data_IF_390328006749
#
_entry.id   IF_390328006749
#
_cell.length_a   1.000
_cell.length_b   1.000
_cell.length_c   1.000
_cell.angle_alpha   90.00
_cell.angle_beta   90.00
_cell.angle_gamma   90.00
#
_symmetry.space_group_name_H-M   'P 1'
#
loop_
_entity.id
_entity.type
_entity.pdbx_description
1 polymer ?
#
# COMPACT_ATOMS: atom_id res chain seq x y z
N UNK A 1 -13.54 -10.23 67.13
CA UNK A 1 -13.62 -11.52 67.27
C UNK A 1 -14.84 -11.65 67.92
N UNK A 2 -15.67 -13.21 67.76
CA UNK A 2 -15.96 -14.01 66.23
C UNK A 2 -17.65 -14.09 66.71
N UNK A 3 -18.17 -13.97 65.40
CA UNK A 3 -19.60 -14.86 65.10
C UNK A 3 -20.81 -14.70 65.85
N UNK A 4 -21.72 -14.50 65.09
CA UNK A 4 -22.74 -15.62 65.95
C UNK A 4 -24.08 -14.82 64.89
N UNK A 5 -24.73 -15.27 64.15
CA UNK A 5 -25.64 -16.44 63.66
C UNK A 5 -27.17 -16.19 64.16
N UNK A 6 -28.34 -15.76 63.71
CA UNK A 6 -29.37 -16.40 63.17
C UNK A 6 -30.56 -16.08 63.02
N UNK A 7 -31.15 -16.49 61.86
CA UNK A 7 -32.81 -16.37 61.02
C UNK A 7 -33.40 -17.20 61.95
N UNK A 8 -34.55 -17.03 62.37
CA UNK A 8 -35.44 -17.67 61.38
C UNK A 8 -37.17 -17.04 61.15
N UNK A 9 -37.77 -16.67 59.70
CA UNK A 9 -39.38 -17.21 59.12
C UNK A 9 -40.18 -16.91 60.05
N UNK A 10 -41.49 -16.18 59.46
CA UNK A 10 -42.61 -16.61 59.23
C UNK A 10 -42.95 -15.45 58.01
N UNK A 11 -43.89 -15.09 57.39
CA UNK A 11 -44.47 -15.26 56.76
C UNK A 11 -45.74 -15.66 56.56
N UNK A 12 -46.81 -14.45 55.86
CA UNK A 12 -48.04 -14.25 55.49
C UNK A 12 -48.51 -13.03 54.29
N UNK A 13 -49.29 -14.40 53.65
CA UNK A 13 -49.48 -14.09 51.77
C UNK A 13 -50.21 -12.63 52.24
N UNK A 14 -50.18 -11.90 50.92
CA UNK A 14 -51.32 -11.60 49.69
C UNK A 14 -52.32 -10.93 50.60
N UNK A 15 -52.61 -9.52 50.16
CA UNK A 15 -53.49 -8.94 49.11
C UNK A 15 -53.17 -7.52 48.83
N UNK A 16 -53.02 -7.11 47.74
CA UNK A 16 -53.17 -6.19 46.85
C UNK A 16 -52.50 -5.86 45.44
N UNK A 17 -53.30 -6.70 44.49
CA UNK A 17 -53.28 -6.79 43.41
C UNK A 17 -53.99 -5.88 42.32
N UNK A 18 -53.03 -4.64 41.49
CA UNK A 18 -54.27 -4.29 40.30
C UNK A 18 -54.70 -2.92 40.48
N UNK A 19 -54.12 -1.79 41.01
CA UNK A 19 -54.35 -0.24 40.57
C UNK A 19 -53.59 -0.11 39.41
N UNK A 20 -52.35 -0.07 39.19
CA UNK A 20 -50.99 0.09 38.07
C UNK A 20 -50.79 -0.53 36.65
N UNK A 21 -52.32 -0.81 36.32
CA UNK A 21 -51.97 -1.35 35.00
C UNK A 21 -52.51 -0.71 34.00
N UNK A 22 -51.97 0.32 33.42
CA UNK A 22 -51.66 1.48 32.15
C UNK A 22 -51.84 2.53 32.40
N UNK A 23 -49.94 2.89 32.17
CA UNK A 23 -49.32 4.28 32.63
C UNK A 23 -47.45 3.69 32.36
N UNK A 24 -47.24 2.92 31.84
CA UNK A 24 -46.13 2.46 31.59
C UNK A 24 -45.67 1.60 30.66
N UNK A 25 -46.38 1.54 29.22
CA UNK A 25 -46.38 1.19 28.31
C UNK A 25 -46.22 2.12 27.22
N UNK A 26 -45.27 2.92 26.84
CA UNK A 26 -45.15 3.64 25.60
C UNK A 26 -44.17 4.86 26.12
N UNK A 27 -42.75 3.71 26.86
CA UNK A 27 -41.42 4.73 27.13
C UNK A 27 -40.32 3.57 27.02
N UNK A 28 -40.40 2.35 25.79
CA UNK A 28 -39.56 1.81 25.57
C UNK A 28 -39.37 1.10 24.25
N UNK A 29 -39.22 1.93 23.34
CA UNK A 29 -39.06 1.30 21.75
C UNK A 29 -38.15 2.17 20.86
N UNK A 30 -37.42 3.42 21.67
CA UNK A 30 -37.06 4.07 20.76
C UNK A 30 -35.39 3.70 21.05
N UNK A 31 -34.42 2.88 21.88
CA UNK A 31 -33.31 2.30 21.71
C UNK A 31 -33.17 0.96 21.24
N UNK A 32 -34.14 0.39 20.50
CA UNK A 32 -33.75 -1.19 19.77
C UNK A 32 -33.57 -0.90 17.91
N UNK A 33 -33.02 0.67 17.74
CA UNK A 33 -32.93 0.87 16.74
C UNK A 33 -31.68 1.07 16.30
N UNK A 34 -30.78 0.77 17.10
CA UNK A 34 -29.04 1.65 16.80
C UNK A 34 -28.41 0.45 16.99
N UNK A 35 -28.77 -0.85 17.01
CA UNK A 35 -27.50 -2.04 17.01
C UNK A 35 -27.93 -2.90 16.17
N UNK A 36 -29.05 -2.60 15.13
CA UNK A 36 -29.29 -3.47 13.60
C UNK A 36 -28.71 -2.70 12.65
N UNK A 37 -27.94 -1.56 12.71
CA UNK A 37 -27.47 -0.69 11.85
C UNK A 37 -26.08 -0.60 11.60
N UNK A 38 -25.63 -1.41 11.87
CA UNK A 38 -23.83 -1.84 11.83
C UNK A 38 -23.27 -2.92 11.15
N UNK A 39 -24.47 -3.64 11.24
CA UNK A 39 -23.86 -5.06 10.66
C UNK A 39 -23.97 -5.09 8.32
N UNK A 40 -23.55 -4.22 7.95
CA UNK A 40 -23.83 -4.55 5.79
C UNK A 40 -23.02 -3.36 5.67
N UNK A 41 -21.47 -2.69 6.23
CA UNK A 41 -20.71 -2.67 5.01
C UNK A 41 -19.63 -3.18 5.11
N UNK A 42 -20.29 -5.15 4.85
CA UNK A 42 -18.82 -5.50 3.57
C UNK A 42 -19.21 -4.98 2.46
N UNK A 43 -18.31 -3.63 2.09
CA UNK A 43 -17.96 -3.66 0.91
C UNK A 43 -17.78 -5.21 0.53
N UNK A 44 -18.39 -5.89 -0.26
CA UNK A 44 -17.58 -6.94 -1.33
C UNK A 44 -16.08 -6.16 -1.76
N UNK A 45 -15.49 -6.87 -1.98
CA UNK A 45 -14.15 -6.74 -2.80
C UNK A 45 -14.40 -6.94 -3.96
N UNK A 46 -15.62 -5.67 -4.57
CA UNK A 46 -15.40 -5.85 -6.09
C UNK A 46 -14.21 -5.79 -6.60
N UNK A 47 -13.92 -7.06 -7.53
CA UNK A 47 -13.15 -6.55 -8.61
C UNK A 47 -13.25 -5.39 -8.75
N UNK A 48 -12.19 -4.84 -9.14
CA UNK A 48 -11.80 -3.60 -9.62
C UNK A 48 -11.88 -4.17 -11.20
N UNK A 49 -12.27 -3.69 -11.91
CA UNK A 49 -11.96 -3.90 -13.70
C UNK A 49 -11.07 -2.99 -13.37
N UNK A 50 -10.12 -3.51 -14.28
CA UNK A 50 -8.94 -2.42 -14.83
C UNK A 50 -9.14 -1.80 -16.01
N UNK A 51 -10.43 -1.40 -16.42
CA UNK A 51 -10.82 -0.66 -17.35
C UNK A 51 -11.40 0.67 -16.61
N UNK A 52 -12.03 0.75 -15.29
CA UNK A 52 -12.48 1.64 -14.35
C UNK A 52 -11.83 2.79 -14.57
N UNK A 53 -12.28 4.17 -14.82
CA UNK A 53 -11.35 5.31 -15.12
C UNK A 53 -11.29 5.97 -13.97
N UNK A 54 -10.20 5.49 -12.91
CA UNK A 54 -10.04 6.08 -11.71
C UNK A 54 -9.29 7.38 -12.46
N UNK A 55 -9.56 8.76 -11.82
CA UNK A 55 -9.49 10.10 -11.69
C UNK A 55 -7.87 9.72 -11.22
N UNK A 56 -7.04 9.82 -11.80
CA UNK A 56 -5.62 10.33 -11.88
C UNK A 56 -5.47 11.56 -10.86
N UNK A 57 -4.61 11.18 -9.65
CA UNK A 57 -4.55 12.71 -9.19
C UNK A 57 -3.97 13.71 -9.92
N UNK A 58 -3.96 14.37 -10.05
CA UNK A 58 -3.31 15.52 -10.81
C UNK A 58 -2.17 15.54 -10.87
N UNK A 59 -1.38 14.96 -9.85
CA UNK A 59 -0.14 15.18 -9.58
C UNK A 59 1.03 15.21 -10.44
N UNK A 60 1.04 14.24 -11.98
CA UNK A 60 1.80 14.02 -12.50
C UNK A 60 1.61 15.19 -13.89
N UNK A 61 1.09 16.24 -13.74
CA UNK A 61 1.23 17.13 -14.98
C UNK A 61 2.54 17.91 -14.73
N UNK A 62 3.61 17.06 -15.33
CA UNK A 62 4.97 17.24 -16.48
C UNK A 62 5.50 16.55 -17.10
N UNK A 63 6.53 17.05 -18.08
CA UNK A 63 7.05 16.44 -19.36
C UNK A 63 7.58 15.33 -18.83
N UNK A 64 7.66 14.24 -19.38
CA UNK A 64 8.79 13.03 -19.83
C UNK A 64 9.82 13.52 -20.02
N UNK A 65 11.56 13.50 -19.15
CA UNK A 65 12.32 13.84 -19.67
C UNK A 65 13.77 12.41 -19.83
N UNK A 66 13.31 11.78 -18.96
CA UNK A 66 14.68 10.58 -19.49
C UNK A 66 14.11 9.96 -20.65
N UNK A 67 15.09 10.56 -21.83
CA UNK A 67 14.96 9.55 -23.22
C UNK A 67 15.92 8.62 -23.38
N UNK A 68 17.35 9.26 -23.01
CA UNK A 68 18.31 8.76 -23.58
C UNK A 68 19.59 7.86 -22.07
N UNK A 69 19.30 8.66 -20.73
CA UNK A 69 19.82 7.56 -19.42
C UNK A 69 19.30 6.14 -19.74
N UNK A 70 19.75 5.44 -19.73
CA UNK A 70 19.71 4.27 -18.83
C UNK A 70 20.01 3.85 -17.17
N UNK A 71 18.88 3.49 -16.63
CA UNK A 71 19.47 2.96 -15.10
C UNK A 71 18.68 3.85 -14.63
N UNK A 72 18.37 5.25 -14.87
CA UNK A 72 18.16 6.49 -13.53
C UNK A 72 16.86 6.73 -13.50
N UNK A 73 17.25 7.19 -12.10
CA UNK A 73 15.90 8.51 -11.77
C UNK A 73 16.19 9.68 -11.88
N UNK A 74 15.36 10.45 -11.47
CA UNK A 74 15.45 11.97 -11.38
C UNK A 74 14.19 12.25 -10.54
N UNK A 75 14.22 13.02 -9.19
CA UNK A 75 12.72 13.44 -8.52
C UNK A 75 13.02 14.89 -7.92
N UNK A 76 12.48 15.59 -7.98
CA UNK A 76 11.59 16.67 -7.10
C UNK A 76 11.36 16.99 -5.50
N UNK A 77 12.36 17.06 -4.33
CA UNK A 77 12.34 17.11 -3.53
C UNK A 77 11.96 17.94 -2.39
N UNK A 78 11.07 18.61 -2.16
CA UNK A 78 11.38 20.36 -1.32
C UNK A 78 11.88 21.17 -2.30
N UNK A 79 11.86 21.36 -3.81
CA UNK A 79 12.71 22.18 -5.03
C UNK A 79 13.76 21.78 -4.87
N UNK A 80 14.12 20.47 -4.25
CA UNK A 80 15.53 20.40 -4.61
C UNK A 80 15.51 18.95 -4.98
N UNK A 81 16.42 18.79 -6.54
CA UNK A 81 16.05 17.96 -7.13
C UNK A 81 17.72 16.83 -6.88
N UNK A 82 16.98 15.58 -6.86
CA UNK A 82 17.62 14.37 -6.69
C UNK A 82 18.07 13.43 -8.20
N UNK A 83 19.04 12.74 -8.51
CA UNK A 83 18.95 12.22 -9.12
C UNK A 83 20.20 10.88 -9.02
N UNK A 84 19.92 9.69 -9.63
CA UNK A 84 21.01 8.51 -9.20
C UNK A 84 20.54 7.33 -10.04
N UNK A 85 21.12 6.22 -9.83
CA UNK A 85 20.59 5.13 -10.33
C UNK A 85 19.48 4.58 -9.99
N UNK A 86 18.34 3.91 -11.33
CA UNK A 86 17.12 3.05 -10.88
C UNK A 86 17.24 1.59 -11.06
N UNK A 87 16.63 0.37 -10.53
CA UNK A 87 17.10 -0.58 -11.36
C UNK A 87 15.62 -1.67 -11.05
N UNK A 88 15.11 -2.64 -11.28
CA UNK A 88 13.85 -3.01 -11.09
C UNK A 88 14.43 -4.45 -10.29
N UNK A 89 13.93 -4.10 -9.04
CA UNK A 89 14.24 -5.23 -7.97
C UNK A 89 13.55 -6.34 -8.67
N UNK A 90 14.15 -7.54 -7.41
CA UNK A 90 13.49 -8.73 -7.68
C UNK A 90 12.17 -9.11 -6.69
N UNK A 91 11.34 -9.67 -7.20
CA UNK A 91 10.36 -9.51 -6.46
C UNK A 91 9.80 -11.54 -6.79
N UNK A 92 8.83 -11.78 -5.32
CA UNK A 92 7.78 -12.85 -5.48
C UNK A 92 7.00 -13.03 -6.73
N UNK A 93 6.32 -11.79 -6.73
CA UNK A 93 5.21 -11.86 -7.63
C UNK A 93 5.60 -10.95 -8.81
N UNK A 94 7.02 -11.84 -9.87
CA UNK A 94 7.13 -11.40 -11.12
C UNK A 94 5.72 -11.41 -12.09
N UNK A 95 5.09 -12.32 -12.20
CA UNK A 95 3.93 -12.75 -13.03
C UNK A 95 2.95 -11.27 -12.63
N UNK A 96 2.90 -10.25 -11.34
CA UNK A 96 1.78 -9.83 -11.64
C UNK A 96 2.62 -8.12 -11.57
N UNK A 97 3.92 -7.92 -10.77
CA UNK A 97 4.23 -6.67 -10.62
C UNK A 97 5.37 -6.34 -10.64
N UNK A 98 6.45 -5.12 -10.89
CA UNK A 98 7.36 -4.63 -10.90
C UNK A 98 7.63 -4.00 -9.71
N UNK A 99 8.68 -4.16 -8.65
CA UNK A 99 9.22 -3.26 -7.72
C UNK A 99 10.43 -2.38 -8.33
N UNK A 100 10.63 -0.86 -8.15
CA UNK A 100 11.52 -0.19 -8.37
C UNK A 100 12.76 0.32 -7.24
N UNK A 101 14.03 0.28 -7.47
CA UNK A 101 14.83 0.64 -6.13
C UNK A 101 15.15 1.80 -6.77
N UNK A 102 15.47 2.84 -5.89
CA UNK A 102 16.11 4.22 -6.25
C UNK A 102 17.27 3.93 -5.00
N UNK A 103 18.86 4.27 -5.71
CA UNK A 103 19.96 4.29 -5.16
C UNK A 103 20.24 5.54 -4.68
N UNK A 104 21.01 5.91 -3.37
CA UNK A 104 21.15 6.66 -3.00
C UNK A 104 22.97 7.55 -3.15
N UNK A 105 22.68 8.53 -2.79
CA UNK A 105 24.02 9.17 -3.59
C UNK A 105 25.26 9.27 -1.28
N UNK A 106 24.92 7.75 -1.19
CA UNK A 106 26.26 7.30 0.16
C UNK A 106 26.21 5.54 0.18
N UNK A 107 26.57 5.01 0.87
CA UNK A 107 26.71 3.69 1.14
C UNK A 107 25.63 3.09 1.52
N UNK A 108 24.34 3.91 1.56
CA UNK A 108 23.31 3.12 1.92
C UNK A 108 22.27 2.61 0.83
N UNK A 109 22.27 1.47 1.43
CA UNK A 109 21.53 0.42 0.11
C UNK A 109 19.94 1.01 0.05
N UNK A 110 19.87 1.34 -0.81
CA UNK A 110 18.17 2.13 -1.67
C UNK A 110 18.01 3.67 -0.43
N UNK A 111 18.17 4.86 -1.69
CA UNK A 111 17.67 5.51 -0.99
C UNK A 111 15.84 5.82 -0.68
N UNK A 112 15.02 5.13 -1.84
CA UNK A 112 13.80 5.08 -2.10
C UNK A 112 13.34 4.25 -3.05
N UNK A 113 11.98 3.74 -3.08
CA UNK A 113 11.51 2.81 -3.70
C UNK A 113 9.98 3.10 -4.01
N UNK A 114 9.48 2.01 -4.95
CA UNK A 114 8.10 1.88 -5.56
C UNK A 114 7.98 0.29 -5.70
N UNK A 115 7.34 -0.14 -4.76
CA UNK A 115 6.71 -1.66 -4.57
C UNK A 115 5.37 -2.04 -5.30
N UNK A 116 5.68 -3.19 -6.13
CA UNK A 116 4.77 -3.71 -6.78
C UNK A 116 3.51 -2.73 -7.68
N UNK A 117 4.14 -2.34 -8.53
CA UNK A 117 3.78 -1.54 -9.83
C UNK A 117 3.33 -2.85 -10.76
N UNK A 118 1.92 -2.72 -10.83
CA UNK A 118 1.16 -3.44 -11.95
C UNK A 118 2.43 -3.66 -13.19
N UNK A 119 2.26 -4.80 -13.99
CA UNK A 119 2.88 -5.03 -15.24
C UNK A 119 1.83 -4.26 -16.46
N UNK A 120 3.13 -3.18 -17.43
CA UNK A 120 2.07 -2.79 -18.19
C UNK A 120 2.27 -1.06 -17.90
N UNK A 121 1.63 -0.69 -19.03
CA UNK A 121 1.39 0.98 -19.27
C UNK A 121 -0.03 1.28 -18.51
N UNK A 122 0.19 2.01 -17.75
CA UNK A 122 -0.76 2.52 -17.01
C UNK A 122 -0.47 3.49 -16.12
N UNK A 123 -1.51 4.09 -15.28
CA UNK A 123 -1.52 4.87 -14.31
C UNK A 123 -2.03 4.32 -12.76
N UNK A 124 -1.43 4.18 -11.70
CA UNK A 124 -1.45 3.71 -10.18
C UNK A 124 -1.26 4.45 -9.59
N UNK A 125 -1.84 4.03 -8.17
CA UNK A 125 -1.77 4.21 -6.72
C UNK A 125 -1.29 3.80 -5.99
N UNK A 126 -0.70 4.17 -4.63
CA UNK A 126 -0.33 3.62 -3.91
C UNK A 126 -1.83 3.48 -2.82
N UNK A 127 -1.77 1.74 -2.05
CA UNK A 127 -2.96 1.96 -1.50
C UNK A 127 -4.00 0.87 -2.46
N UNK A 128 -3.71 0.49 -3.95
CA UNK A 128 -4.49 -0.01 -4.92
C UNK A 128 -4.25 -1.29 -3.61
N UNK A 129 -5.28 -2.51 -4.25
CA UNK A 129 -5.12 -3.37 -3.47
C UNK A 129 -5.27 -4.25 -4.97
N UNK A 130 -4.18 -5.00 -5.33
CA UNK A 130 -3.36 -6.04 -6.23
C UNK A 130 -3.84 -7.99 -6.16
N UNK A 131 -4.96 -8.13 -4.97
CA UNK A 131 -5.43 -8.85 -4.62
C UNK A 131 -4.27 -10.29 -3.94
N UNK A 132 -4.07 -11.34 -4.00
CA UNK A 132 -3.31 -12.45 -3.38
C UNK A 132 -1.96 -12.18 -3.59
N UNK A 133 -1.21 -12.12 -2.88
CA UNK A 133 0.54 -12.26 -2.99
C UNK A 133 1.78 -13.14 -2.44
N UNK A 134 2.80 -13.36 -2.81
CA UNK A 134 4.07 -14.15 -1.83
C UNK A 134 4.54 -12.95 -0.94
N UNK A 135 5.19 -13.06 0.19
CA UNK A 135 5.93 -12.10 0.88
C UNK A 135 5.22 -10.94 0.92
N UNK A 136 3.95 -11.13 1.65
CA UNK A 136 3.08 -10.22 1.97
C UNK A 136 2.58 -10.77 3.20
N UNK A 137 2.43 -9.52 4.38
CA UNK A 137 1.30 -9.55 5.39
C UNK A 137 0.09 -9.24 5.41
N UNK A 138 -0.69 -9.79 5.72
CA UNK A 138 -2.27 -9.33 5.26
C UNK A 138 -2.81 -10.37 3.82
N UNK A 139 -2.08 -11.12 3.05
CA UNK A 139 -2.06 -11.92 2.21
C UNK A 139 -2.17 -11.25 0.51
N UNK A 140 -2.63 -10.03 0.39
CA UNK A 140 -2.79 -9.43 -0.21
C UNK A 140 -1.34 -8.48 -0.52
N UNK A 141 -1.42 -7.71 -1.82
CA UNK A 141 -0.12 -7.00 -2.64
C UNK A 141 -1.30 -5.48 -2.23
N UNK A 142 -0.15 -4.83 -2.03
CA UNK A 142 -0.78 -3.72 -2.07
C UNK A 142 0.54 -2.24 -1.82
N UNK A 143 0.13 -2.04 -3.62
CA UNK A 143 1.19 -0.26 -3.91
C UNK A 143 1.71 0.46 -2.96
N UNK A 144 3.24 0.19 -2.72
CA UNK A 144 3.84 0.88 -1.19
C UNK A 144 4.76 1.75 -2.20
N UNK A 145 5.25 2.94 -1.46
CA UNK A 145 6.60 3.13 -1.94
C UNK A 145 7.12 4.32 -0.54
N UNK A 146 8.38 4.45 -0.83
CA UNK A 146 8.98 5.13 -0.02
C UNK A 146 9.97 6.34 -0.64
N UNK A 147 10.34 7.43 0.09
CA UNK A 147 11.73 8.20 -0.57
C UNK A 147 12.48 7.86 1.04
N UNK A 148 14.06 8.56 1.18
CA UNK A 148 14.44 9.03 1.86
C UNK A 148 14.55 10.41 1.83
N UNK A 149 14.79 11.49 3.01
CA UNK A 149 15.44 12.37 3.22
C UNK A 149 16.13 12.48 4.67
N UNK A 150 17.92 12.82 4.73
CA UNK A 150 18.27 13.31 5.48
C UNK A 150 17.99 11.58 6.61
N UNK A 151 18.57 10.63 6.10
CA UNK A 151 18.20 9.11 6.28
C UNK A 151 16.86 8.89 6.64
N UNK A 152 15.47 9.92 6.45
CA UNK A 152 14.05 9.21 7.32
C UNK A 152 13.55 8.92 6.30
N UNK A 153 13.02 7.83 6.18
CA UNK A 153 11.98 7.05 5.39
C UNK A 153 10.72 7.80 5.50
N UNK A 154 10.05 8.70 4.43
CA UNK A 154 8.55 8.82 4.43
C UNK A 154 7.82 7.95 3.32
N UNK A 155 7.07 7.28 3.95
CA UNK A 155 5.91 6.42 3.02
C UNK A 155 4.89 6.93 2.18
N UNK A 156 4.43 6.46 1.39
CA UNK A 156 3.09 6.51 0.44
C UNK A 156 2.59 5.18 1.10
N UNK A 157 1.14 5.25 1.96
CA UNK A 157 -0.04 4.34 2.01
C UNK A 157 0.59 3.65 3.23
N UNK A 158 1.64 3.18 3.40
CA UNK A 158 2.16 2.01 4.17
C UNK A 158 3.91 1.77 5.01
N UNK A 159 4.08 2.14 6.05
CA UNK A 159 5.29 2.18 6.09
C UNK A 159 5.96 0.84 6.37
N UNK A 160 4.86 -0.36 6.01
CA UNK A 160 5.28 -2.25 5.81
C UNK A 160 5.69 -2.46 4.24
N UNK A 161 7.11 -2.56 4.01
CA UNK A 161 7.56 -2.09 2.98
C UNK A 161 7.38 -3.99 1.62
N UNK A 162 6.65 -4.85 2.75
CA UNK A 162 6.18 -6.25 2.44
C UNK A 162 4.66 -6.39 2.74
N UNK A 163 4.21 -5.42 2.10
CA UNK A 163 2.23 -5.36 2.52
C UNK A 163 1.25 -4.78 3.11
N UNK A 164 0.73 -4.73 3.27
CA UNK A 164 -0.38 -4.50 4.12
C UNK A 164 -0.19 -4.61 5.52
N UNK A 165 -0.35 -3.91 6.46
CA UNK A 165 -0.84 -4.22 7.94
C UNK A 165 -1.18 -2.83 8.77
N UNK A 166 -2.00 -3.06 8.70
CA UNK A 166 -3.12 -1.67 8.95
C UNK A 166 -2.58 -1.01 9.99
N UNK A 167 -2.28 -1.34 11.51
CA UNK A 167 -1.07 -0.40 11.92
C UNK A 167 0.02 0.54 11.51
N UNK A 168 0.11 0.09 10.51
CA UNK A 168 1.29 0.68 9.97
C UNK A 168 1.19 1.97 8.69
N UNK A 169 -0.39 1.62 8.21
CA UNK A 169 -1.12 2.76 7.38
C UNK A 169 -0.65 4.33 7.71
N UNK A 170 -0.27 4.82 6.91
CA UNK A 170 0.32 6.44 6.89
C UNK A 170 -0.95 7.28 6.40
N UNK A 171 -1.84 8.04 6.99
CA UNK A 171 -3.26 8.91 6.53
C UNK A 171 -2.08 9.65 5.98
N UNK A 172 -3.15 10.24 5.05
CA UNK A 172 -2.88 11.52 3.93
C UNK A 172 -1.53 11.04 3.23
N UNK A 173 -1.16 10.08 2.84
CA UNK A 173 -0.01 9.87 2.20
C UNK A 173 -0.26 9.14 1.25
N UNK A 174 0.07 9.42 -0.03
CA UNK A 174 0.00 8.60 -1.24
C UNK A 174 1.01 8.99 -2.21
N UNK A 175 1.00 8.23 -3.18
CA UNK A 175 1.84 8.54 -4.33
C UNK A 175 1.19 7.84 -6.10
N UNK A 176 1.15 8.41 -6.71
CA UNK A 176 0.62 8.37 -8.15
C UNK A 176 1.69 8.07 -8.94
N UNK A 177 1.95 6.74 -9.69
CA UNK A 177 3.09 6.38 -10.82
C UNK A 177 2.42 6.50 -11.78
N UNK A 178 2.89 6.42 -13.44
CA UNK A 178 2.33 6.24 -14.70
C UNK A 178 3.39 5.83 -15.09
N UNK A 179 3.51 4.66 -15.56
CA UNK A 179 4.15 3.90 -16.32
C UNK A 179 3.96 3.99 -18.01
N UNK A 180 4.99 4.90 -18.38
CA UNK A 180 4.47 5.44 -19.99
C UNK A 180 5.07 4.33 -21.08
N UNK A 181 5.99 3.43 -20.82
CA UNK A 181 6.86 2.74 -21.36
C UNK A 181 6.98 1.04 -20.30
N UNK A 182 6.24 0.23 -21.11
CA UNK A 182 6.37 -1.71 -20.24
C UNK A 182 6.96 -2.65 -21.74
N UNK A 183 8.14 -2.89 -21.81
CA UNK A 183 8.82 -3.32 -22.97
C UNK A 183 9.37 -4.71 -22.10
N UNK A 184 9.21 -6.18 -22.23
CA UNK A 184 10.36 -6.93 -21.44
C UNK A 184 9.35 -7.98 -20.53
N UNK A 185 10.00 -8.47 -19.74
CA UNK A 185 9.19 -9.75 -18.97
C UNK A 185 10.12 -10.43 -18.24
N UNK A 186 10.06 -10.71 -17.04
CA UNK A 186 10.56 -11.90 -16.35
C UNK A 186 11.56 -12.84 -17.20
N UNK A 187 12.57 -12.94 -17.22
CA UNK A 187 13.63 -13.79 -18.14
C UNK A 187 14.66 -14.69 -17.11
N UNK A 188 14.28 -16.22 -17.33
CA UNK A 188 15.45 -17.28 -17.08
C UNK A 188 16.37 -17.57 -18.23
N UNK A 189 18.09 -17.36 -17.42
CA UNK A 189 18.61 -17.32 -18.39
C UNK A 189 19.79 -17.84 -18.08
N UNK A 190 20.81 -18.66 -18.61
CA UNK A 190 22.21 -19.11 -18.11
C UNK A 190 23.53 -18.07 -18.48
N UNK A 191 24.23 -17.34 -17.67
CA UNK A 191 25.18 -16.87 -17.97
C UNK A 191 26.34 -16.92 -16.64
N UNK A 192 27.55 -16.88 -17.44
CA UNK A 192 28.84 -17.62 -16.49
C UNK A 192 27.99 -19.19 -15.98
N UNK A 193 28.83 -20.02 -14.97
CA UNK A 193 28.08 -20.92 -13.89
C UNK A 193 26.92 -21.04 -13.38
N UNK A 194 26.33 -19.79 -13.58
CA UNK A 194 24.81 -19.47 -13.10
C UNK A 194 23.73 -19.83 -13.54
N UNK A 195 22.49 -19.67 -12.78
CA UNK A 195 20.96 -19.58 -13.65
C UNK A 195 20.38 -18.03 -12.82
N UNK A 196 20.03 -17.32 -13.70
CA UNK A 196 19.44 -16.13 -13.08
C UNK A 196 18.25 -16.44 -13.84
N UNK A 197 17.32 -15.53 -13.25
CA UNK A 197 15.80 -14.82 -13.21
C UNK A 197 15.33 -13.32 -12.92
N UNK A 198 15.49 -12.45 -13.97
CA UNK A 198 15.81 -11.56 -13.36
C UNK A 198 14.53 -10.96 -14.70
N UNK A 199 13.88 -9.53 -14.50
CA UNK A 199 12.95 -8.68 -15.59
C UNK A 199 14.39 -8.54 -16.72
N UNK A 200 14.10 -8.51 -17.55
CA UNK A 200 14.75 -8.36 -19.11
C UNK A 200 13.82 -7.02 -20.01
N UNK A 201 14.45 -6.32 -20.04
CA UNK A 201 13.49 -5.06 -21.02
C UNK A 201 14.13 -3.44 -20.16
N UNK A 202 12.92 -2.76 -20.84
CA UNK A 202 12.44 -0.84 -20.48
C UNK A 202 11.66 -0.57 -19.70
N UNK A 203 11.48 -0.22 -18.88
CA UNK A 203 9.97 0.39 -17.93
C UNK A 203 10.48 1.71 -18.07
N UNK A 204 9.79 2.88 -18.59
CA UNK A 204 9.64 4.24 -18.27
C UNK A 204 8.66 4.84 -17.53
N UNK A 205 8.84 5.39 -16.71
CA UNK A 205 7.62 6.09 -15.25
C UNK A 205 7.90 7.50 -14.87
N UNK A 206 6.67 7.94 -14.55
CA UNK A 206 6.30 9.31 -13.96
C UNK A 206 5.65 9.18 -12.64
N UNK A 207 6.03 9.49 -11.26
CA UNK A 207 5.86 9.26 -10.26
C UNK A 207 6.01 10.95 -9.51
N UNK A 208 4.62 11.01 -8.49
CA UNK A 208 4.64 12.59 -8.10
C UNK A 208 3.29 11.91 -6.68
N UNK A 209 3.74 12.59 -5.39
CA UNK A 209 2.58 11.97 -4.07
C UNK A 209 3.21 13.26 -3.08
N UNK A 210 3.12 13.03 -1.85
CA UNK A 210 2.74 13.24 -0.42
C UNK A 210 3.24 12.49 0.60
N UNK A 211 4.43 12.01 0.58
CA UNK A 211 4.96 11.17 1.30
C UNK A 211 5.17 11.60 3.09
N UNK A 212 4.56 10.87 4.03
CA UNK A 212 4.82 11.12 5.24
C UNK A 212 5.79 10.03 6.30
N UNK A 213 6.22 10.33 7.39
CA UNK A 213 6.62 9.49 8.09
C UNK A 213 5.59 8.69 9.39
N UNK A 214 5.99 8.14 10.11
CA UNK A 214 5.00 7.87 10.47
C UNK A 214 4.37 9.08 12.17
N UNK A 215 4.94 9.59 12.47
CA UNK A 215 4.89 10.69 13.28
C UNK A 215 4.65 12.31 12.64
N UNK A 216 4.19 11.85 10.76
CA UNK A 216 3.33 12.78 10.33
C UNK A 216 3.86 13.93 9.37
N UNK A 217 5.16 14.00 9.71
CA UNK A 217 6.43 14.72 8.84
C UNK A 217 6.30 14.50 7.15
N UNK A 218 5.92 16.07 6.37
CA UNK A 218 5.47 15.72 5.08
C UNK A 218 6.58 15.77 4.37
N UNK A 219 6.79 15.32 2.98
CA UNK A 219 7.74 14.99 1.82
C UNK A 219 6.90 15.16 1.03
N UNK A 220 6.96 16.10 -0.09
CA UNK A 220 6.64 16.09 -1.44
C UNK A 220 7.45 15.62 -2.82
N UNK A 221 7.28 14.64 -3.35
CA UNK A 221 7.61 14.42 -4.50
C UNK A 221 7.26 15.08 -5.38
N UNK A 222 7.10 15.96 -6.56
CA UNK A 222 6.68 16.24 -7.46
C UNK A 222 6.40 16.45 -8.85
N UNK A 223 8.12 16.07 -8.91
CA UNK A 223 8.78 15.72 -10.48
C UNK A 223 9.53 14.04 -10.29
N UNK A 224 9.30 13.13 -9.78
CA UNK A 224 9.46 12.00 -10.08
C UNK A 224 9.31 11.53 -11.24
N UNK A 225 10.85 10.78 -11.96
CA UNK A 225 10.62 10.41 -13.31
C UNK A 225 12.02 9.07 -13.13
N UNK A 226 11.61 7.96 -13.81
CA UNK A 226 12.75 6.97 -13.84
C UNK A 226 12.62 6.18 -15.50
N UNK A 227 13.61 5.71 -15.83
CA UNK A 227 14.04 5.24 -16.63
C UNK A 227 15.06 3.95 -16.40
N UNK A 228 14.97 2.66 -16.53
CA UNK A 228 15.26 1.38 -16.63
C UNK A 228 15.20 0.48 -17.67
N UNK A 229 16.69 0.26 -18.57
CA UNK A 229 17.10 -0.56 -19.13
C UNK A 229 17.75 -1.80 -18.62
N UNK A 230 17.21 -2.89 -19.01
CA UNK A 230 18.03 -4.13 -18.47
C UNK A 230 17.56 -5.12 -19.60
N UNK A 231 19.19 -5.11 -19.83
CA UNK A 231 19.42 -6.35 -21.27
C UNK A 231 20.22 -7.40 -20.59
N UNK A 232 19.77 -8.40 -21.47
CA UNK A 232 20.42 -9.95 -20.63
C UNK A 232 22.52 -9.21 -21.21
N UNK A 233 22.82 -10.15 -20.34
CA UNK A 233 24.45 -9.86 -20.43
C UNK A 233 25.02 -10.48 -21.58
N UNK A 234 25.59 -9.75 -22.13
CA UNK A 234 26.58 -10.56 -23.55
C UNK A 234 27.31 -11.85 -23.10
N UNK A 235 26.82 -13.17 -23.83
CA UNK A 235 26.59 -14.35 -24.06
C UNK A 235 25.67 -15.31 -22.76
N UNK A 236 24.78 -14.35 -22.45
CA UNK A 236 24.02 -14.86 -21.62
C UNK A 236 23.04 -16.01 -22.31
N UNK A 237 22.53 -16.96 -21.93
CA UNK A 237 21.75 -17.78 -23.22
C UNK A 237 20.32 -18.16 -22.09
N UNK A 238 19.00 -17.53 -23.12
CA UNK A 238 17.80 -18.20 -22.46
C UNK A 238 17.79 -19.27 -22.18
N UNK A 239 16.88 -19.30 -21.02
CA UNK A 239 16.34 -20.82 -20.80
C UNK A 239 14.89 -20.77 -21.22
N UNK A 240 14.71 -21.51 -22.16
CA UNK A 240 12.97 -21.63 -22.45
C UNK A 240 12.32 -22.26 -21.50
#
# INVERSE_FOLDING_TARGET
MPYSSKIPYHGFLACIKNYLAMKKLLFQWKWLVIVAGVSMSCTEGGEMDPDDPQQASNDLNFPYTLTTEENVYKMEIDGVEVTNTAEIANTLNVDKTITIGFWGPANDFAFGGIYWIPLGVGTYETGRNLGPGNGTNGNNLFMTAFVKKNNVKHFAYSAHEYGFLESEKIPGSSCTVKINKFEGKQTSFSFMNGTYSLFIGTVEGQFAGTFKTKDGQELKVTKGQFRIVQKLPPGATVNN
#
